data_IF_658541438528
#
_entry.id   IF_658541438528
#
_cell.length_a   1.000
_cell.length_b   1.000
_cell.length_c   1.000
_cell.angle_alpha   90.00
_cell.angle_beta   90.00
_cell.angle_gamma   90.00
#
_symmetry.space_group_name_H-M   'P 1'
#
loop_
_entity.id
_entity.type
_entity.pdbx_description
1 polymer ?
#
# COMPACT_ATOMS: atom_id res chain seq x y z
N UNK A 1 -9.80 9.08 7.23
CA UNK A 1 -9.26 8.08 7.78
C UNK A 1 -8.35 7.45 6.93
N UNK A 2 -7.13 7.79 7.75
CA UNK A 2 -5.97 7.42 7.03
C UNK A 2 -5.75 6.33 6.42
N UNK A 3 -4.95 5.94 5.12
CA UNK A 3 -4.78 4.88 4.48
C UNK A 3 -4.34 3.56 4.61
N UNK A 4 -3.06 3.93 5.91
CA UNK A 4 -2.74 2.61 6.64
C UNK A 4 -2.91 2.08 7.94
N UNK A 5 -3.93 2.90 8.56
CA UNK A 5 -4.89 2.69 9.77
C UNK A 5 -5.78 1.42 9.82
N UNK A 6 -6.56 1.31 8.33
CA UNK A 6 -7.26 0.20 8.10
C UNK A 6 -6.59 -0.70 7.94
N UNK A 7 -5.63 -1.02 7.30
CA UNK A 7 -4.73 -1.96 7.41
C UNK A 7 -4.10 -2.62 8.53
N UNK A 8 -3.47 -1.63 8.99
CA UNK A 8 -2.48 -2.03 10.51
C UNK A 8 -3.81 -3.01 11.22
N UNK A 9 -5.07 -2.50 11.20
CA UNK A 9 -6.01 -3.11 12.14
C UNK A 9 -6.54 -4.16 11.58
N UNK A 10 -6.66 -4.47 10.37
CA UNK A 10 -6.31 -5.81 9.63
C UNK A 10 -5.73 -6.89 10.12
N UNK A 11 -4.39 -6.59 9.66
CA UNK A 11 -3.36 -7.23 10.37
C UNK A 11 -3.41 -7.43 11.75
N UNK A 12 -3.67 -7.27 12.72
CA UNK A 12 -3.94 -7.08 13.85
C UNK A 12 -5.07 -8.21 14.11
N UNK A 13 -6.10 -7.86 13.68
CA UNK A 13 -7.14 -8.47 13.68
C UNK A 13 -6.98 -9.96 13.11
N UNK A 14 -5.93 -9.97 11.78
CA UNK A 14 -5.91 -11.58 10.95
C UNK A 14 -4.74 -12.18 12.67
N UNK A 15 -4.01 -11.38 13.04
CA UNK A 15 -3.31 -11.89 14.57
C UNK A 15 -4.20 -12.75 15.11
N UNK A 16 -5.07 -11.34 15.92
CA UNK A 16 -5.69 -12.32 16.69
C UNK A 16 -6.29 -13.17 16.45
N UNK A 17 -7.16 -13.42 15.43
CA UNK A 17 -7.93 -14.46 15.14
C UNK A 17 -7.28 -15.54 14.61
N UNK A 18 -6.06 -15.92 13.98
CA UNK A 18 -5.22 -17.20 14.05
C UNK A 18 -4.95 -17.12 15.59
N UNK A 19 -4.67 -16.63 16.38
CA UNK A 19 -3.86 -16.86 17.89
C UNK A 19 -5.04 -18.01 18.39
N UNK A 20 -6.34 -17.35 18.62
CA UNK A 20 -7.78 -17.44 19.34
C UNK A 20 -8.71 -18.51 18.20
N UNK A 21 -8.65 -18.61 17.18
CA UNK A 21 -9.26 -19.10 16.17
C UNK A 21 -10.28 -20.92 17.48
N UNK A 22 -9.43 -21.65 17.89
CA UNK A 22 -9.68 -22.66 18.73
C UNK A 22 -10.42 -22.45 19.86
N UNK A 23 -9.84 -20.72 20.69
CA UNK A 23 -11.24 -21.18 21.58
C UNK A 23 -12.85 -20.78 21.92
N UNK A 24 -12.91 -20.43 20.15
CA UNK A 24 -14.24 -19.96 19.93
C UNK A 24 -15.11 -20.98 19.11
N UNK A 25 -16.26 -20.57 19.55
CA UNK A 25 -17.67 -21.61 18.72
C UNK A 25 -17.78 -21.14 17.19
N UNK A 26 -17.51 -20.11 17.14
CA UNK A 26 -18.07 -19.31 16.07
C UNK A 26 -17.21 -18.07 15.90
N UNK A 27 -16.57 -17.35 14.32
CA UNK A 27 -16.20 -16.21 13.89
C UNK A 27 -16.76 -15.15 14.28
N UNK A 28 -18.25 -15.21 14.41
CA UNK A 28 -18.79 -14.03 15.03
C UNK A 28 -18.42 -13.44 16.23
N UNK A 29 -18.06 -14.65 17.26
CA UNK A 29 -18.48 -14.74 18.59
C UNK A 29 -16.72 -13.87 19.07
N UNK A 30 -15.63 -14.67 18.43
CA UNK A 30 -14.10 -13.88 17.97
C UNK A 30 -13.55 -12.66 17.59
N UNK A 31 -14.72 -12.28 16.65
CA UNK A 31 -14.51 -10.85 16.05
C UNK A 31 -15.59 -9.98 17.25
N UNK A 32 -16.80 -10.36 17.64
CA UNK A 32 -17.00 -9.42 18.60
C UNK A 32 -16.38 -8.96 19.86
N UNK A 33 -15.71 -10.68 20.14
CA UNK A 33 -14.52 -10.35 21.40
C UNK A 33 -13.70 -9.23 20.87
N UNK A 34 -12.79 -9.78 20.22
CA UNK A 34 -11.89 -8.81 18.98
C UNK A 34 -12.24 -7.22 19.28
N UNK A 35 -13.32 -7.24 18.86
CA UNK A 35 -13.97 -5.83 19.14
C UNK A 35 -14.04 -4.75 20.30
N UNK A 36 -14.54 -5.65 21.01
CA UNK A 36 -14.96 -5.44 22.38
C UNK A 36 -12.93 -4.95 23.17
N UNK A 37 -12.14 -5.67 22.66
CA UNK A 37 -11.21 -5.59 23.65
C UNK A 37 -9.92 -4.53 22.61
N UNK A 38 -10.44 -4.20 21.34
CA UNK A 38 -9.67 -2.75 20.91
C UNK A 38 -10.42 -1.86 21.30
N UNK A 39 -11.73 -1.64 21.33
CA UNK A 39 -12.54 -0.64 22.23
C UNK A 39 -12.02 -0.14 23.49
N UNK A 40 -11.56 -1.58 24.22
CA UNK A 40 -11.34 -1.20 25.56
C UNK A 40 -9.54 -0.35 25.48
N UNK A 41 -8.60 -0.60 24.15
CA UNK A 41 -7.33 0.05 23.98
C UNK A 41 -6.32 -1.56 24.82
N UNK A 42 -7.25 -2.54 24.84
CA UNK A 42 -6.36 -3.56 25.02
C UNK A 42 -5.19 -4.04 24.27
N UNK A 43 -4.94 -3.18 22.86
CA UNK A 43 -4.11 -3.44 22.05
C UNK A 43 -3.39 -2.36 21.86
N UNK A 44 -3.24 -1.36 22.37
CA UNK A 44 -2.78 0.15 22.70
C UNK A 44 -1.30 -0.04 22.38
N UNK A 45 -0.54 -1.31 23.54
CA UNK A 45 0.41 -1.83 23.45
C UNK A 45 1.36 -2.18 22.08
N UNK A 46 0.79 -2.57 21.30
CA UNK A 46 1.17 -3.86 20.28
C UNK A 46 1.95 -2.83 18.97
N UNK A 47 2.50 -3.51 18.33
CA UNK A 47 3.66 -3.02 17.36
C UNK A 47 2.44 -2.27 16.23
N UNK A 48 1.60 -3.08 16.03
CA UNK A 48 0.76 -2.28 14.89
C UNK A 48 -0.24 -1.06 15.26
N UNK A 49 -0.86 -1.27 16.69
CA UNK A 49 -0.94 0.27 17.15
C UNK A 49 -0.07 1.16 17.27
N UNK A 50 1.41 1.28 17.84
CA UNK A 50 2.07 1.88 17.44
C UNK A 50 2.41 2.10 16.17
N UNK A 51 2.77 1.68 15.44
CA UNK A 51 2.98 1.93 13.94
C UNK A 51 1.71 2.63 13.72
N UNK A 52 0.46 2.63 13.62
CA UNK A 52 -0.32 3.49 13.39
C UNK A 52 -0.29 4.74 13.64
N UNK A 53 0.39 5.04 15.08
CA UNK A 53 0.29 6.31 15.58
C UNK A 53 1.55 7.07 14.86
N UNK A 54 2.44 6.63 14.82
CA UNK A 54 3.45 6.83 13.72
C UNK A 54 3.40 7.02 12.42
N UNK A 55 2.37 6.46 11.29
CA UNK A 55 2.04 6.73 10.23
C UNK A 55 1.31 8.01 10.47
N UNK A 56 0.17 7.92 11.38
CA UNK A 56 -0.84 9.24 11.47
C UNK A 56 0.32 10.60 12.20
N UNK A 57 1.09 10.61 12.84
CA UNK A 57 1.91 11.54 13.02
C UNK A 57 2.95 12.26 12.01
N UNK A 58 3.54 11.24 11.19
CA UNK A 58 3.99 11.86 9.95
C UNK A 58 3.70 11.69 8.71
N UNK A 59 1.64 11.67 8.61
CA UNK A 59 0.90 12.25 7.74
C UNK A 59 0.59 13.44 8.43
N UNK A 60 0.57 13.81 9.54
CA UNK A 60 -0.05 15.04 10.16
C UNK A 60 1.37 15.97 10.22
N UNK A 61 2.50 15.99 9.69
CA UNK A 61 3.53 16.46 10.25
C UNK A 61 3.61 18.24 9.59
N UNK A 62 3.94 19.08 9.69
CA UNK A 62 4.15 20.27 9.01
C UNK A 62 5.52 20.08 7.96
N UNK A 63 6.18 19.91 8.06
CA UNK A 63 7.64 19.27 7.16
C UNK A 63 7.85 18.38 7.24
N UNK A 64 8.83 17.86 5.72
CA UNK A 64 8.67 16.79 5.23
C UNK A 64 9.79 16.54 6.56
N UNK A 65 10.81 16.96 6.63
CA UNK A 65 12.08 16.77 7.60
C UNK A 65 11.36 16.12 9.22
N UNK A 66 10.24 16.48 9.32
CA UNK A 66 9.79 16.01 10.88
C UNK A 66 8.59 14.61 9.94
N UNK A 67 8.10 14.78 9.35
CA UNK A 67 7.72 13.27 8.23
C UNK A 67 8.77 11.81 8.10
N UNK A 68 9.72 12.63 7.79
CA UNK A 68 10.67 11.79 7.49
C UNK A 68 11.32 11.05 9.09
N UNK A 69 10.97 12.15 10.37
CA UNK A 69 11.48 11.31 11.60
C UNK A 69 10.75 10.10 12.11
N UNK A 70 8.90 10.39 11.82
CA UNK A 70 8.22 9.27 12.07
C UNK A 70 8.77 7.91 11.25
N UNK A 71 8.64 8.19 9.84
CA UNK A 71 9.33 7.09 8.87
C UNK A 71 10.38 6.38 9.84
N UNK A 72 11.62 7.10 9.84
CA UNK A 72 12.89 6.69 10.67
C UNK A 72 12.10 6.14 11.56
N UNK A 73 11.28 6.42 12.86
CA UNK A 73 10.72 5.64 14.04
C UNK A 73 9.80 4.41 13.70
N UNK A 74 9.48 4.45 12.90
CA UNK A 74 8.82 3.06 12.13
C UNK A 74 9.46 2.11 11.58
N UNK A 75 11.02 2.40 11.05
CA UNK A 75 11.38 1.85 10.44
C UNK A 75 12.65 1.36 11.29
N UNK A 76 12.70 1.91 12.52
CA UNK A 76 13.47 1.45 14.04
C UNK A 76 12.93 0.05 14.86
N UNK A 77 11.26 0.56 14.85
CA UNK A 77 10.50 -0.77 15.18
C UNK A 77 10.64 -1.62 14.22
N UNK A 78 10.28 -1.45 13.30
CA UNK A 78 9.62 -2.34 12.53
C UNK A 78 10.82 -2.91 11.09
N UNK A 79 12.13 -2.82 10.84
CA UNK A 79 13.07 -2.74 10.13
C UNK A 79 12.55 -3.28 8.16
N UNK A 80 11.67 -3.99 8.35
CA UNK A 80 11.04 -4.03 6.83
C UNK A 80 9.94 -3.96 6.50
N UNK A 81 9.28 -2.36 7.19
CA UNK A 81 8.18 -2.36 7.17
C UNK A 81 8.26 -1.57 5.64
N UNK A 82 7.60 -2.29 4.32
CA UNK A 82 7.81 -1.57 3.39
C UNK A 82 7.31 -0.46 2.94
N UNK A 83 6.12 0.13 3.72
CA UNK A 83 5.40 0.98 3.16
C UNK A 83 6.34 2.13 4.19
N UNK A 84 6.87 2.68 4.96
CA UNK A 84 7.93 3.68 5.49
C UNK A 84 9.00 3.75 4.46
N UNK A 85 9.38 2.48 4.13
CA UNK A 85 10.49 2.55 2.97
C UNK A 85 10.34 3.35 1.93
N UNK A 86 9.00 3.19 1.04
CA UNK A 86 8.64 3.47 0.17
C UNK A 86 8.36 5.31 0.11
N UNK A 87 8.04 5.30 1.59
CA UNK A 87 7.47 6.89 1.68
C UNK A 87 8.91 7.58 1.66
N UNK A 88 9.55 7.35 2.27
CA UNK A 88 11.40 7.87 2.22
C UNK A 88 11.80 8.05 1.68
N UNK A 89 11.42 6.80 0.12
CA UNK A 89 12.30 7.26 -1.01
C UNK A 89 11.33 8.37 -2.03
N UNK A 90 10.15 8.04 -1.04
CA UNK A 90 9.57 9.51 -2.31
C UNK A 90 10.02 10.92 -1.36
N UNK A 91 10.70 11.03 -1.08
CA UNK A 91 11.18 12.24 -0.60
C UNK A 91 12.39 12.90 -0.85
N UNK A 92 13.05 11.55 -2.06
CA UNK A 92 14.10 12.19 -2.64
C UNK A 92 13.93 12.87 -3.76
N UNK A 93 14.80 13.94 -4.42
CA UNK A 93 15.00 14.68 -5.08
C UNK A 93 14.95 14.35 -6.74
N UNK A 94 15.52 13.04 -6.40
CA UNK A 94 16.24 13.00 -7.94
C UNK A 94 15.58 11.52 -8.66
N UNK A 95 14.38 11.59 -9.49
CA UNK A 95 13.38 10.47 -9.69
C UNK A 95 13.95 9.15 -10.04
N UNK A 96 15.76 9.33 -10.83
CA UNK A 96 16.16 8.82 -11.45
C UNK A 96 16.57 7.44 -9.73
N UNK A 97 17.08 8.35 -9.29
CA UNK A 97 17.44 8.00 -7.51
C UNK A 97 16.27 7.17 -7.01
N UNK A 98 15.17 7.54 -6.93
CA UNK A 98 13.70 7.16 -6.34
C UNK A 98 13.14 5.81 -7.21
N UNK A 99 13.48 6.04 -8.54
CA UNK A 99 13.44 4.67 -9.51
C UNK A 99 14.49 3.56 -8.52
N UNK A 100 15.36 3.88 -8.89
CA UNK A 100 16.37 2.73 -8.26
C UNK A 100 16.08 2.06 -7.07
N UNK A 101 15.83 3.04 -6.19
CA UNK A 101 15.79 2.55 -5.02
C UNK A 101 14.58 1.44 -4.79
N UNK A 102 13.47 2.17 -5.58
CA UNK A 102 12.23 1.25 -5.64
C UNK A 102 12.13 0.05 -6.32
N UNK A 103 13.11 0.05 -7.48
CA UNK A 103 13.88 -1.33 -7.92
C UNK A 103 13.97 -2.33 -6.93
N UNK A 104 15.03 -1.64 -6.17
CA UNK A 104 15.51 -2.64 -5.33
C UNK A 104 15.04 -2.66 -3.70
N UNK A 105 13.90 -1.89 -3.59
CA UNK A 105 13.07 -2.19 -2.80
C UNK A 105 12.11 -3.26 -3.24
N UNK A 106 11.55 -3.85 -4.40
CA UNK A 106 10.69 -4.59 -5.42
C UNK A 106 11.66 -5.97 -5.25
N UNK A 107 12.53 -5.90 -5.47
CA UNK A 107 14.06 -7.02 -6.00
C UNK A 107 14.17 -7.76 -3.83
N UNK A 108 14.31 -6.78 -3.26
CA UNK A 108 14.01 -7.68 -2.05
C UNK A 108 13.18 -8.14 -1.29
N UNK A 109 12.03 -7.54 -1.95
CA UNK A 109 10.73 -8.42 -1.48
C UNK A 109 10.46 -9.83 -2.36
N UNK A 110 9.68 -10.85 -1.42
CA UNK A 110 9.12 -11.77 -1.94
C UNK A 110 7.75 -11.65 -2.72
N UNK A 111 8.22 -11.36 -4.53
CA UNK A 111 7.28 -11.42 -5.37
C UNK A 111 5.77 -12.38 -4.71
N UNK A 112 4.50 -11.80 -4.49
CA UNK A 112 3.25 -12.26 -4.48
C UNK A 112 2.73 -13.47 -5.25
N UNK A 113 3.05 -14.59 -4.71
CA UNK A 113 2.26 -15.66 -5.39
C UNK A 113 1.05 -15.30 -6.10
N UNK A 114 0.01 -14.76 -5.43
CA UNK A 114 -1.33 -14.08 -6.18
C UNK A 114 -0.88 -12.28 -6.01
N UNK A 115 -0.97 -11.46 -7.55
CA UNK A 115 -1.02 -10.09 -6.98
C UNK A 115 -3.04 -9.90 -7.11
N UNK A 116 -3.43 -9.67 -5.49
CA UNK A 116 -4.32 -9.84 -5.18
C UNK A 116 -4.78 -8.29 -3.96
N UNK A 117 -5.55 -6.98 -4.35
CA UNK A 117 -5.73 -6.29 -3.10
C UNK A 117 -6.65 -6.94 -2.33
N UNK A 118 -7.26 -7.78 -1.86
CA UNK A 118 -7.93 -8.07 -1.44
C UNK A 118 -6.55 -8.74 0.06
N UNK A 119 -5.24 -9.35 -0.87
CA UNK A 119 -4.45 -10.05 0.35
C UNK A 119 -3.37 -9.03 0.70
N UNK A 120 -3.43 -8.73 2.09
CA UNK A 120 -2.70 -7.70 2.53
C UNK A 120 -1.02 -7.50 2.21
N UNK A 121 -0.90 -8.88 2.22
CA UNK A 121 0.91 -9.19 2.15
C UNK A 121 0.93 -8.50 0.80
N UNK A 122 0.35 -9.06 -0.24
CA UNK A 122 0.61 -8.22 -1.71
C UNK A 122 0.37 -6.61 -1.92
N UNK A 123 -0.16 -5.76 -1.11
CA UNK A 123 -0.22 -4.56 -1.43
C UNK A 123 1.03 -3.37 -1.16
N UNK A 124 1.95 -3.60 -0.06
CA UNK A 124 2.91 -3.24 -0.53
C UNK A 124 4.08 -3.28 -1.74
N UNK A 125 3.95 -4.47 -2.27
CA UNK A 125 4.48 -4.89 -3.39
C UNK A 125 3.56 -4.05 -4.56
N UNK A 126 2.52 -3.64 -4.73
CA UNK A 126 1.42 -3.40 -5.55
C UNK A 126 1.45 -1.89 -5.55
N UNK A 127 1.92 -1.40 -4.36
CA UNK A 127 2.26 0.15 -4.29
C UNK A 127 3.16 0.87 -4.97
N UNK A 128 4.64 0.36 -4.60
CA UNK A 128 6.15 0.01 -5.35
C UNK A 128 5.77 0.31 -6.62
N UNK A 129 4.78 -0.82 -7.12
CA UNK A 129 4.88 -0.96 -8.28
C UNK A 129 4.03 0.60 -9.19
N UNK A 130 3.19 1.47 -8.52
CA UNK A 130 2.22 1.84 -8.64
C UNK A 130 3.25 3.29 -8.86
N UNK A 131 3.97 3.52 -7.67
CA UNK A 131 4.64 4.69 -7.54
C UNK A 131 5.97 4.60 -8.84
N UNK A 132 6.35 3.66 -8.92
CA UNK A 132 7.47 3.98 -10.07
C UNK A 132 6.83 3.72 -11.33
N UNK A 133 5.65 3.52 -11.51
CA UNK A 133 4.63 4.01 -12.98
C UNK A 133 4.28 5.30 -12.93
N UNK A 134 4.01 5.64 -11.83
CA UNK A 134 3.83 7.08 -11.38
C UNK A 134 5.20 7.90 -11.93
N UNK A 135 6.20 8.04 -11.57
CA UNK A 135 7.70 8.53 -11.53
C UNK A 135 7.69 8.32 -13.51
N UNK A 136 7.64 7.17 -14.25
CA UNK A 136 7.99 6.87 -15.38
C UNK A 136 6.61 7.76 -16.31
N UNK A 137 5.55 8.24 -15.52
CA UNK A 137 4.60 8.85 -16.11
C UNK A 137 5.11 10.33 -16.26
N UNK A 138 5.69 10.80 -15.15
CA UNK A 138 5.92 12.16 -14.91
C UNK A 138 7.37 12.77 -15.66
N UNK A 139 8.30 11.62 -16.55
CA UNK A 139 8.89 11.69 -17.68
C UNK A 139 8.45 11.32 -18.78
N UNK A 140 7.48 10.67 -19.30
CA UNK A 140 6.59 10.49 -20.31
C UNK A 140 7.05 9.15 -20.99
N UNK A 141 7.51 8.51 -20.25
CA UNK A 141 8.05 7.01 -20.17
C UNK A 141 6.86 5.75 -20.08
N UNK A 142 5.64 6.53 -21.03
CA UNK A 142 4.52 6.19 -21.06
C UNK A 142 4.80 4.23 -21.01
N UNK A 143 5.25 3.47 -21.85
CA UNK A 143 5.34 2.21 -21.88
C UNK A 143 5.94 1.18 -20.81
N UNK A 144 6.88 2.38 -19.92
CA UNK A 144 7.04 1.41 -18.76
C UNK A 144 6.54 1.98 -17.68
N UNK A 145 5.11 2.74 -17.68
CA UNK A 145 4.57 3.15 -16.76
C UNK A 145 3.15 2.17 -16.85
N UNK A 146 2.75 2.06 -18.13
CA UNK A 146 1.85 1.08 -18.27
C UNK A 146 2.41 -0.68 -17.88
N UNK A 147 3.52 -0.83 -18.09
CA UNK A 147 4.24 -2.14 -17.36
C UNK A 147 4.57 -2.25 -15.82
N UNK A 148 4.64 -1.29 -15.41
CA UNK A 148 4.48 -1.13 -13.90
C UNK A 148 3.04 -1.42 -13.47
N UNK A 149 2.41 -0.35 -13.93
CA UNK A 149 0.50 -0.58 -13.93
C UNK A 149 -0.01 -1.98 -14.06
N UNK A 150 0.23 -2.66 -15.01
CA UNK A 150 -0.32 -3.81 -15.85
C UNK A 150 -0.35 -4.76 -14.83
N UNK A 151 0.17 -4.96 -13.84
CA UNK A 151 0.45 -6.26 -12.70
C UNK A 151 -0.26 -5.86 -11.98
N UNK A 152 -0.52 -4.71 -11.04
CA UNK A 152 -1.50 -3.81 -10.38
C UNK A 152 -3.57 -3.59 -11.29
N UNK A 153 -3.42 -3.92 -12.35
CA UNK A 153 -4.53 -3.77 -13.38
C UNK A 153 -5.81 -5.07 -13.28
N UNK A 154 -4.65 -6.29 -13.07
CA UNK A 154 -4.82 -7.41 -13.15
C UNK A 154 -5.12 -7.84 -11.51
N UNK A 155 -4.38 -6.74 -10.27
CA UNK A 155 -4.96 -7.70 -9.17
C UNK A 155 -5.52 -6.79 -8.51
N UNK A 156 -6.04 -5.29 -8.56
CA UNK A 156 -6.99 -4.37 -7.84
C UNK A 156 -8.17 -3.90 -8.72
N UNK A 157 -8.83 -4.59 -9.02
CA UNK A 157 -10.35 -5.18 -9.96
C UNK A 157 -11.21 -4.14 -9.59
N UNK A 158 -11.07 -3.26 -8.44
CA UNK A 158 -12.08 -2.12 -8.28
C UNK A 158 -11.11 -0.98 -7.41
N UNK A 159 -9.97 -0.95 -8.37
CA UNK A 159 -9.67 0.07 -8.05
C UNK A 159 -9.31 0.95 -6.45
N UNK A 160 -9.09 0.21 -5.66
CA UNK A 160 -8.81 0.25 -4.62
C UNK A 160 -7.79 1.73 -4.15
N UNK A 161 -6.86 1.64 -4.98
CA UNK A 161 -5.70 2.29 -5.48
C UNK A 161 -5.49 3.26 -5.44
N UNK A 162 -6.20 3.29 -6.82
CA UNK A 162 -6.93 4.91 -7.35
C UNK A 162 -6.10 5.10 -8.44
N UNK A 163 -5.70 4.15 -9.31
CA UNK A 163 -4.01 4.24 -10.44
C UNK A 163 -4.66 3.70 -11.95
N UNK A 164 -6.08 3.66 -11.94
CA UNK A 164 -6.50 3.69 -13.40
C UNK A 164 -6.32 4.96 -13.81
N UNK A 165 -6.99 6.19 -13.63
CA UNK A 165 -6.98 7.37 -13.88
C UNK A 165 -5.20 7.84 -14.81
N UNK A 166 -3.92 7.47 -13.81
CA UNK A 166 -2.54 7.18 -14.29
C UNK A 166 -2.32 6.16 -15.63
N UNK A 167 -2.87 5.09 -15.07
CA UNK A 167 -2.92 4.05 -16.53
C UNK A 167 -3.61 4.70 -17.29
N UNK A 168 -4.80 5.10 -17.52
CA UNK A 168 -5.44 6.30 -18.66
C UNK A 168 -4.19 7.09 -19.12
N UNK A 169 -3.96 7.83 -18.69
CA UNK A 169 -2.76 8.49 -19.15
C UNK A 169 -1.87 8.19 -19.73
N UNK A 170 -1.10 7.28 -18.80
CA UNK A 170 0.02 6.31 -19.59
C UNK A 170 -0.60 6.26 -21.40
N UNK A 171 -1.82 5.31 -20.97
CA UNK A 171 -1.95 4.20 -22.38
C UNK A 171 -2.55 5.52 -23.52
N UNK A 172 -2.94 6.84 -23.44
CA UNK A 172 -3.50 8.01 -23.84
C UNK A 172 -1.33 8.43 -24.30
N UNK A 173 -0.48 8.69 -23.83
CA UNK A 173 0.25 8.87 -23.85
C UNK A 173 1.14 8.43 -24.77
N UNK A 174 1.20 7.02 -24.66
CA UNK A 174 1.86 5.92 -26.26
C UNK A 174 1.08 5.66 -27.02
N UNK A 175 -0.03 6.30 -27.14
CA UNK A 175 -1.30 5.85 -28.22
C UNK A 175 -1.96 4.45 -28.49
N UNK A 176 -1.73 3.67 -27.23
CA UNK A 176 -2.46 2.78 -26.96
C UNK A 176 -3.73 2.34 -26.95
N UNK A 177 -4.26 2.64 -27.37
CA UNK A 177 -5.83 3.08 -27.66
C UNK A 177 -6.91 2.11 -27.23
N UNK A 178 -6.53 0.65 -27.80
CA UNK A 178 -7.35 -0.34 -27.29
C UNK A 178 -6.80 -0.75 -25.85
N UNK A 179 -5.95 -0.87 -24.85
CA UNK A 179 -5.92 -0.85 -23.67
C UNK A 179 -6.53 0.57 -22.84
N UNK A 180 -6.62 1.60 -23.20
CA UNK A 180 -7.07 2.86 -22.85
C UNK A 180 -8.39 2.79 -22.65
N UNK A 181 -9.03 1.60 -23.62
CA UNK A 181 -10.50 1.78 -23.72
C UNK A 181 -10.71 0.64 -22.68
N UNK A 182 -10.15 -0.49 -22.29
CA UNK A 182 -10.68 -1.32 -21.44
C UNK A 182 -10.27 -0.53 -20.18
N UNK A 183 -8.98 0.38 -19.64
CA UNK A 183 -8.96 0.71 -18.49
C UNK A 183 -10.14 1.84 -18.47
N UNK A 184 -10.74 2.45 -19.00
CA UNK A 184 -11.61 3.75 -19.22
C UNK A 184 -13.26 2.65 -18.65
N UNK A 185 -13.36 1.45 -19.09
CA UNK A 185 -14.58 0.63 -19.02
C UNK A 185 -14.37 0.21 -17.88
N UNK A 186 -12.92 -0.07 -17.15
CA UNK A 186 -13.21 -0.59 -15.65
C UNK A 186 -12.95 0.96 -14.88
N UNK A 187 -12.69 1.94 -15.24
CA UNK A 187 -13.13 3.09 -14.28
C UNK A 187 -14.46 3.25 -14.14
N UNK A 188 -14.97 3.52 -15.06
CA UNK A 188 -16.61 3.57 -15.64
C UNK A 188 -17.43 2.69 -14.42
N UNK A 189 -16.77 1.56 -13.96
CA UNK A 189 -17.36 0.23 -13.46
C UNK A 189 -17.20 0.47 -11.70
N UNK A 190 -16.00 1.32 -11.85
CA UNK A 190 -15.64 1.56 -10.00
C UNK A 190 -16.46 2.68 -9.50
N UNK A 191 -16.96 3.04 -10.57
CA UNK A 191 -17.53 4.60 -9.77
C UNK A 191 -18.62 4.58 -9.81
#
# INVERSE_FOLDING_TARGET
>A
MFRFQSELLLRLQKQFLSEHEAEFKSIEDLIETFMTQYNRGDFNDTIEMKLRDLYEAAEEADTTEESKKFYNQILALCPDEVDAKRELIAFELHPSFQLHQLQQLIESLKKPKKMDWHIIEARPYMRCLIDMGMIYLEYNMYNDAIACFTPVFHGDKQDHSGFLVYMMVACCGAANWDRGRKVYQRYLACC
#
